data_IF_418485174445
#
_entry.id   IF_418485174445
#
_cell.length_a   1.000
_cell.length_b   1.000
_cell.length_c   1.000
_cell.angle_alpha   90.00
_cell.angle_beta   90.00
_cell.angle_gamma   90.00
#
_symmetry.space_group_name_H-M   'P 1'
#
loop_
_entity.id
_entity.type
_entity.pdbx_description
1 polymer ?
#
# COMPACT_ATOMS: atom_id res chain seq x y z
N UNK A 1 -35.77 -33.58 -13.07
CA UNK A 1 -35.18 -33.24 -11.77
C UNK A 1 -34.07 -33.55 -11.05
N UNK A 2 -33.62 -34.91 -11.66
CA UNK A 2 -32.00 -35.25 -11.32
C UNK A 2 -30.55 -34.19 -12.28
N UNK A 3 -30.90 -33.98 -13.55
CA UNK A 3 -30.17 -33.06 -14.37
C UNK A 3 -29.70 -31.61 -13.69
N UNK A 4 -31.35 -30.98 -13.07
CA UNK A 4 -31.04 -29.54 -12.38
C UNK A 4 -30.23 -29.24 -11.05
N UNK A 5 -30.15 -30.95 -10.53
CA UNK A 5 -29.51 -30.98 -9.24
C UNK A 5 -28.03 -31.12 -9.38
N UNK A 6 -27.62 -32.15 -10.42
CA UNK A 6 -26.05 -31.49 -10.91
C UNK A 6 -25.61 -30.26 -11.24
N UNK A 7 -26.39 -29.74 -12.37
CA UNK A 7 -26.14 -28.23 -12.92
C UNK A 7 -25.75 -27.17 -11.42
N UNK A 8 -26.78 -27.07 -10.71
CA UNK A 8 -26.50 -26.31 -9.60
C UNK A 8 -25.65 -26.91 -8.43
N UNK A 9 -24.98 -28.22 -8.27
CA UNK A 9 -24.36 -28.53 -7.45
C UNK A 9 -22.53 -27.72 -8.14
N UNK A 10 -22.95 -27.93 -9.30
CA UNK A 10 -21.97 -27.65 -9.87
C UNK A 10 -21.76 -26.17 -9.74
N UNK A 11 -22.48 -25.65 -10.12
CA UNK A 11 -22.44 -24.32 -10.21
C UNK A 11 -22.37 -23.93 -8.51
N UNK A 12 -22.57 -24.17 -7.57
CA UNK A 12 -22.21 -24.00 -6.23
C UNK A 12 -20.91 -24.40 -6.29
N UNK A 13 -20.50 -25.16 -6.66
CA UNK A 13 -19.06 -25.91 -6.72
C UNK A 13 -17.55 -24.87 -6.95
N UNK A 14 -18.02 -24.18 -7.90
CA UNK A 14 -17.27 -23.26 -8.86
C UNK A 14 -17.16 -21.71 -7.84
N UNK A 15 -18.35 -21.46 -7.77
CA UNK A 15 -18.80 -20.26 -6.78
C UNK A 15 -17.80 -20.33 -5.61
N UNK A 16 -17.33 -21.58 -5.21
CA UNK A 16 -17.12 -21.74 -4.20
C UNK A 16 -15.50 -21.24 -3.57
N UNK A 17 -14.98 -21.83 -4.48
CA UNK A 17 -13.42 -21.73 -5.14
C UNK A 17 -12.97 -20.10 -5.34
N UNK A 18 -14.04 -19.01 -5.37
CA UNK A 18 -13.24 -17.87 -5.64
C UNK A 18 -12.71 -16.70 -4.29
N UNK A 19 -13.08 -17.14 -3.40
CA UNK A 19 -13.06 -16.46 -2.20
C UNK A 19 -11.74 -16.82 -1.96
N UNK A 20 -10.39 -16.08 -2.13
CA UNK A 20 -9.41 -16.11 -1.69
C UNK A 20 -9.57 -15.39 0.12
N UNK A 21 -8.97 -16.38 1.34
CA UNK A 21 -9.38 -15.25 2.50
C UNK A 21 -8.58 -14.36 2.21
N UNK A 22 -8.87 -13.12 2.62
CA UNK A 22 -8.38 -12.10 3.11
C UNK A 22 -7.23 -12.41 4.25
N UNK A 23 -6.06 -11.57 3.76
CA UNK A 23 -4.78 -11.63 4.95
C UNK A 23 -5.75 -10.78 6.71
N UNK A 24 -4.46 -11.38 7.27
CA UNK A 24 -4.79 -10.26 8.89
C UNK A 24 -4.35 -9.27 8.58
N UNK A 25 -3.84 -8.51 9.38
CA UNK A 25 -3.36 -7.46 9.63
C UNK A 25 -1.67 -7.59 9.73
N UNK A 26 -1.76 -9.03 10.92
CA UNK A 26 -0.45 -9.56 10.74
C UNK A 26 0.08 -10.01 10.24
N UNK A 27 0.01 -10.53 8.63
CA UNK A 27 0.43 -11.41 7.81
C UNK A 27 0.71 -10.03 6.76
N UNK A 28 -0.31 -9.04 6.16
CA UNK A 28 0.02 -8.36 5.69
C UNK A 28 1.31 -7.48 6.06
N UNK A 29 1.56 -6.67 7.65
CA UNK A 29 2.33 -6.46 7.78
C UNK A 29 3.53 -7.09 7.57
N UNK A 30 3.89 -8.71 7.45
CA UNK A 30 4.83 -9.33 7.83
C UNK A 30 5.29 -9.44 6.15
N UNK A 31 4.15 -9.43 5.41
CA UNK A 31 4.66 -9.31 3.71
C UNK A 31 5.06 -7.86 2.88
N UNK A 32 4.19 -7.03 4.00
CA UNK A 32 4.85 -5.47 3.54
C UNK A 32 6.34 -5.09 3.76
N UNK A 33 6.64 -5.68 5.07
CA UNK A 33 7.91 -5.80 5.47
C UNK A 33 9.15 -6.40 3.98
N UNK A 34 8.60 -7.03 3.80
CA UNK A 34 9.68 -8.02 2.73
C UNK A 34 9.39 -6.91 1.38
N UNK A 35 8.29 -6.73 1.40
CA UNK A 35 8.58 -5.54 -0.08
C UNK A 35 9.30 -4.28 0.25
N UNK A 36 9.29 -3.56 1.58
CA UNK A 36 9.88 -2.33 1.87
C UNK A 36 11.14 -3.06 1.44
N UNK A 37 11.73 -4.08 1.88
CA UNK A 37 13.41 -4.72 1.87
C UNK A 37 13.41 -4.49 0.69
N UNK A 38 12.67 -4.80 -0.39
CA UNK A 38 13.04 -5.17 -2.01
C UNK A 38 12.94 -3.37 -2.79
N UNK A 39 11.79 -3.02 -2.46
CA UNK A 39 11.65 -2.08 -3.19
C UNK A 39 11.93 -0.47 -2.60
N UNK A 40 11.54 -0.38 -1.37
CA UNK A 40 11.94 1.13 -0.24
C UNK A 40 13.11 1.28 0.12
N UNK A 41 13.96 0.33 0.89
CA UNK A 41 14.94 0.78 1.69
C UNK A 41 15.96 1.48 0.81
N UNK A 42 15.94 1.35 -0.43
CA UNK A 42 17.22 2.08 -1.09
C UNK A 42 17.36 4.01 -1.09
N UNK A 43 15.93 4.09 -0.92
CA UNK A 43 15.62 5.83 -0.53
C UNK A 43 15.39 6.25 0.91
N UNK A 44 14.05 5.05 1.26
CA UNK A 44 13.67 5.53 2.51
C UNK A 44 14.47 5.01 3.71
N UNK A 45 15.69 4.45 3.39
CA UNK A 45 16.19 3.83 4.54
C UNK A 45 15.54 2.68 5.32
N UNK A 46 16.31 1.82 6.24
CA UNK A 46 15.79 0.69 6.55
C UNK A 46 14.82 0.93 8.32
N UNK A 47 15.07 2.09 8.66
CA UNK A 47 14.07 2.52 9.87
C UNK A 47 13.28 3.63 8.84
N UNK A 48 13.32 3.58 7.95
CA UNK A 48 11.86 4.72 7.50
C UNK A 48 12.37 6.13 7.73
N UNK A 49 13.73 6.39 8.16
CA UNK A 49 14.13 7.56 8.13
C UNK A 49 14.45 8.67 6.89
N UNK A 50 14.65 8.33 5.75
CA UNK A 50 14.81 9.21 4.31
C UNK A 50 16.14 9.44 4.52
N UNK A 51 16.10 10.69 3.55
CA UNK A 51 18.16 11.52 3.92
C UNK A 51 17.00 12.53 3.59
N UNK A 52 17.12 13.50 4.35
CA UNK A 52 17.31 15.09 5.08
C UNK A 52 17.26 15.77 3.25
N UNK A 53 16.49 16.43 2.79
CA UNK A 53 16.58 17.16 1.64
C UNK A 53 16.30 16.57 0.21
N UNK A 54 16.50 15.10 0.32
CA UNK A 54 16.78 14.13 -0.94
C UNK A 54 15.18 13.27 -1.05
N UNK A 55 15.06 11.98 -0.09
CA UNK A 55 14.48 11.53 0.26
C UNK A 55 13.43 11.74 1.44
N UNK A 56 12.27 11.72 1.33
CA UNK A 56 11.23 11.90 2.57
C UNK A 56 11.50 10.77 3.91
N UNK A 57 11.38 11.25 4.80
CA UNK A 57 10.81 9.93 6.04
C UNK A 57 9.88 9.48 5.59
N UNK A 58 9.37 8.21 6.27
CA UNK A 58 8.36 7.54 6.42
C UNK A 58 7.56 7.18 8.34
N UNK A 59 8.92 7.41 8.48
CA UNK A 59 9.10 7.54 9.99
C UNK A 59 8.44 8.55 10.29
N UNK A 60 7.44 8.56 11.40
CA UNK A 60 6.88 9.94 12.14
C UNK A 60 6.61 11.00 11.06
N UNK A 61 6.17 10.49 9.97
CA UNK A 61 6.01 11.43 8.31
C UNK A 61 4.17 12.07 8.77
N UNK A 62 4.44 13.24 8.85
CA UNK A 62 2.79 13.81 8.33
C UNK A 62 2.33 13.93 7.73
N UNK A 63 2.84 14.10 6.65
CA UNK A 63 2.48 13.84 5.10
C UNK A 63 2.24 12.50 5.00
N UNK A 64 2.48 11.30 5.53
CA UNK A 64 1.98 10.37 5.40
C UNK A 64 0.47 10.01 6.02
N UNK A 65 0.20 10.58 7.00
CA UNK A 65 -0.66 10.49 7.73
C UNK A 65 -1.74 11.18 7.58
N UNK A 66 -1.68 12.40 7.16
CA UNK A 66 -2.51 13.55 6.61
C UNK A 66 -3.51 12.99 5.43
N UNK A 67 -2.72 12.00 4.74
CA UNK A 67 -3.72 11.73 4.02
C UNK A 67 -2.87 10.43 2.95
N UNK A 68 -3.99 9.30 3.36
CA UNK A 68 -3.09 8.04 3.74
C UNK A 68 -3.62 7.52 2.27
N UNK A 69 -4.60 8.51 1.69
CA UNK A 69 -5.32 7.91 0.10
C UNK A 69 -3.72 8.22 -1.10
N UNK A 70 -3.66 9.52 -0.52
CA UNK A 70 -2.84 10.66 -1.18
C UNK A 70 -1.37 9.99 -0.96
N UNK A 71 -0.87 8.61 0.18
CA UNK A 71 -0.05 8.32 -0.14
C UNK A 71 0.07 6.85 -0.64
N UNK A 72 -1.31 6.02 -0.72
CA UNK A 72 -1.17 5.35 -1.33
C UNK A 72 -1.18 5.12 -3.16
N UNK A 73 -1.78 6.69 -3.53
CA UNK A 73 -1.54 7.14 -5.12
C UNK A 73 0.15 7.26 -4.97
N UNK A 74 0.89 7.95 -4.43
CA UNK A 74 2.54 8.04 -4.40
C UNK A 74 2.86 6.88 -4.83
N UNK A 75 2.69 5.67 -3.87
CA UNK A 75 3.17 4.25 -4.80
C UNK A 75 2.64 3.96 -5.78
N UNK A 76 1.58 3.96 -6.07
CA UNK A 76 0.62 3.12 -6.91
C UNK A 76 1.00 3.86 -8.68
N UNK A 77 0.91 5.37 -8.65
CA UNK A 77 1.12 5.98 -9.64
C UNK A 77 2.74 6.48 -9.87
N UNK A 78 3.65 6.51 -8.68
CA UNK A 78 4.48 7.61 -8.61
C UNK A 78 4.28 9.08 -8.03
N UNK A 79 5.24 9.87 -7.96
CA UNK A 79 5.03 10.68 -7.39
C UNK A 79 6.39 11.89 -7.64
N UNK A 80 6.40 12.94 -7.64
CA UNK A 80 7.38 14.11 -8.35
C UNK A 80 6.72 15.29 -8.16
N UNK A 81 7.68 16.15 -8.15
CA UNK A 81 7.50 17.60 -7.97
C UNK A 81 7.66 17.69 -6.13
N UNK A 82 7.70 18.48 -6.18
CA UNK A 82 7.52 19.20 -4.53
C UNK A 82 6.88 19.16 -3.61
N UNK A 83 6.80 18.61 -2.73
CA UNK A 83 5.88 17.91 -1.50
C UNK A 83 6.43 18.63 -0.38
N UNK A 84 6.19 18.52 0.63
CA UNK A 84 6.29 19.50 2.08
C UNK A 84 6.52 18.17 3.65
N UNK A 85 7.16 17.74 3.59
CA UNK A 85 7.28 16.69 4.97
C UNK A 85 7.81 17.00 6.02
N UNK A 86 7.33 16.79 7.17
CA UNK A 86 7.73 17.52 8.54
C UNK A 86 8.08 18.95 8.38
N UNK A 87 7.27 19.65 8.01
CA UNK A 87 8.32 21.01 7.56
C UNK A 87 9.59 21.29 7.06
N UNK A 88 9.73 20.25 5.97
CA UNK A 88 10.96 19.93 4.92
C UNK A 88 10.70 19.48 3.43
N UNK A 89 11.05 20.58 2.45
CA UNK A 89 10.67 20.62 1.53
C UNK A 89 11.09 19.29 0.35
N UNK A 90 11.02 18.42 -0.14
CA UNK A 90 11.21 17.29 -1.40
C UNK A 90 10.73 17.67 -2.52
N UNK A 91 11.65 17.47 -3.47
CA UNK A 91 11.65 17.99 -4.83
C UNK A 91 12.21 17.08 -5.73
N UNK A 92 11.65 15.86 -6.00
CA UNK A 92 12.09 14.56 -6.47
C UNK A 92 11.17 13.65 -7.22
N UNK A 93 11.77 12.65 -7.87
CA UNK A 93 10.83 12.02 -8.28
C UNK A 93 11.08 10.39 -7.61
N UNK A 94 9.77 10.20 -6.96
CA UNK A 94 9.85 8.62 -6.52
C UNK A 94 9.19 7.80 -7.87
N UNK A 95 9.70 6.94 -8.89
CA UNK A 95 8.90 6.20 -9.50
C UNK A 95 7.64 4.95 -9.39
N UNK A 96 7.03 4.74 -9.74
CA UNK A 96 6.31 3.90 -10.12
C UNK A 96 6.96 2.49 -9.56
N UNK A 97 7.06 1.56 -8.59
CA UNK A 97 7.86 0.46 -8.60
C UNK A 97 7.13 -0.74 -9.34
N UNK A 98 5.85 -0.28 -9.68
CA UNK A 98 4.60 -2.11 -9.93
C UNK A 98 4.22 -2.88 -9.72
N UNK A 99 4.56 -2.62 -8.46
CA UNK A 99 3.46 -3.63 -7.66
C UNK A 99 1.65 -3.43 -7.64
N UNK A 100 1.28 -4.90 -7.58
CA UNK A 100 0.05 -5.07 -7.46
C UNK A 100 -0.66 -4.43 -6.52
N UNK A 101 -2.10 -4.22 -6.63
CA UNK A 101 -2.72 -3.78 -5.53
C UNK A 101 -2.53 -4.35 -4.21
N UNK A 102 -2.65 -5.71 -4.05
CA UNK A 102 -2.24 -6.48 -3.42
C UNK A 102 -0.87 -6.50 -2.28
N UNK A 103 -0.15 -5.85 -2.92
CA UNK A 103 1.45 -5.50 -2.49
C UNK A 103 1.57 -3.87 -1.87
N UNK A 104 0.95 -3.14 -2.71
CA UNK A 104 0.53 -1.95 -1.94
C UNK A 104 0.28 -1.78 -0.60
N UNK A 105 -1.00 -3.07 -0.78
CA UNK A 105 -2.07 -2.98 0.70
C UNK A 105 -0.89 -3.27 1.68
N UNK A 106 -0.19 -4.31 1.66
CA UNK A 106 0.97 -4.97 2.51
C UNK A 106 1.62 -4.16 2.84
N UNK A 107 2.66 -3.29 1.60
CA UNK A 107 3.54 -2.26 2.08
C UNK A 107 3.44 -1.05 2.68
N UNK A 108 1.95 -0.41 2.26
CA UNK A 108 1.26 0.35 3.69
C UNK A 108 1.08 0.02 4.66
N UNK A 109 0.13 -0.83 4.88
CA UNK A 109 -0.24 -1.45 6.36
C UNK A 109 1.52 -1.97 7.19
N UNK A 110 2.67 -2.58 6.67
CA UNK A 110 3.91 -2.11 6.96
C UNK A 110 4.22 -0.61 7.18
N UNK A 111 4.51 0.37 7.03
CA UNK A 111 5.20 1.68 7.34
C UNK A 111 4.05 2.28 8.21
N UNK A 112 2.98 2.12 8.21
CA UNK A 112 1.79 2.76 9.18
C UNK A 112 2.09 2.19 10.54
N UNK A 113 2.87 0.94 10.65
CA UNK A 113 2.82 0.31 12.19
C UNK A 113 4.23 -0.11 12.56
N UNK A 114 5.49 0.56 11.72
CA UNK A 114 6.67 0.33 11.93
C UNK A 114 7.29 1.88 12.42
N UNK A 115 7.97 1.38 12.93
CA UNK A 115 9.38 2.83 13.65
C UNK A 115 8.58 3.52 14.45
N UNK A 116 7.80 3.17 15.19
CA UNK A 116 6.70 4.01 15.85
C UNK A 116 5.74 4.80 15.49
N UNK A 117 5.51 4.45 14.29
CA UNK A 117 4.28 4.37 13.57
C UNK A 117 3.14 3.72 14.02
N UNK A 118 1.78 4.34 14.23
CA UNK A 118 0.61 3.10 14.76
C UNK A 118 -0.74 3.88 14.22
N UNK A 119 -1.32 2.89 13.53
CA UNK A 119 -2.58 3.18 12.71
C UNK A 119 -3.25 2.28 12.72
N UNK A 120 -4.81 2.29 13.20
CA UNK A 120 -5.81 1.43 13.25
C UNK A 120 -6.92 1.18 11.67
N UNK A 121 -6.01 2.11 10.95
CA UNK A 121 -6.58 1.49 9.50
C UNK A 121 -5.82 0.35 9.03
N UNK A 122 -6.42 -0.77 8.48
CA UNK A 122 -6.05 -1.69 7.96
C UNK A 122 -6.34 -1.50 6.15
N UNK A 123 -5.08 -1.49 5.67
CA UNK A 123 -5.21 -0.82 3.98
C UNK A 123 -5.66 -2.26 3.31
N UNK A 124 -6.54 -2.70 2.47
CA UNK A 124 -6.76 -3.31 1.47
C UNK A 124 -6.44 -3.16 0.47
N UNK A 125 -6.51 -4.41 -0.72
CA UNK A 125 -6.65 -4.44 -2.03
C UNK A 125 -7.40 -3.85 -2.94
N UNK A 126 -8.78 -3.20 -2.58
CA UNK A 126 -9.90 -2.91 -3.07
C UNK A 126 -10.05 -1.29 -2.95
N UNK A 127 -9.21 -1.06 -1.60
CA UNK A 127 -9.12 0.53 -1.29
C UNK A 127 -7.63 0.89 -2.03
N UNK A 128 -6.87 0.39 -2.37
CA UNK A 128 -5.58 0.78 -3.42
C UNK A 128 -6.37 0.69 -4.70
N UNK A 129 -7.11 -0.11 -5.26
CA UNK A 129 -7.49 0.00 -6.55
C UNK A 129 -8.63 1.28 -6.83
N UNK A 130 -9.47 1.49 -5.68
CA UNK A 130 -10.26 2.41 -5.97
C UNK A 130 -9.50 4.01 -5.52
N UNK A 131 -8.58 4.21 -4.84
CA UNK A 131 -7.68 5.51 -5.53
C UNK A 131 -6.94 5.88 -6.28
N UNK A 132 -7.84 7.16 -6.84
CA UNK A 132 -7.59 7.69 -8.25
C UNK A 132 -6.51 8.45 -8.11
N UNK A 133 -5.45 8.66 -9.65
CA UNK A 133 -4.35 9.17 -9.74
C UNK A 133 -4.35 10.79 -9.27
N UNK A 134 -6.25 11.35 -9.58
CA UNK A 134 -6.25 12.67 -9.84
C UNK A 134 -6.07 13.49 -8.46
N UNK A 135 -6.06 12.32 -7.19
CA UNK A 135 -5.57 12.75 -5.78
C UNK A 135 -4.07 13.47 -5.64
N UNK A 136 -3.43 13.56 -6.39
CA UNK A 136 -1.52 13.86 -6.84
C UNK A 136 -2.28 15.54 -6.98
N UNK A 137 -2.74 15.67 -7.42
CA UNK A 137 -2.99 17.22 -8.01
C UNK A 137 -1.60 17.49 -9.33
N UNK A 138 -1.28 16.49 -9.61
CA UNK A 138 -0.47 16.18 -10.97
C UNK A 138 -0.82 15.93 -12.15
#
# INVERSE_FOLDING_TARGET
MRLFAFLYCLAVAVFSTQLKPQKSKAESIAAGEEIHQDFCVQCHLSNGEGVSGVFPPLKASDYLFENINRSIAGIKYGLKGEITVNDEIYDGVMANQGLEEEEIADVMNYILNQWGNQSEEFITPQQVAAVPKSILGQ
#
